data_IF_550567764619
#
_entry.id   IF_550567764619
#
_cell.length_a   1.000
_cell.length_b   1.000
_cell.length_c   1.000
_cell.angle_alpha   90.00
_cell.angle_beta   90.00
_cell.angle_gamma   90.00
#
_symmetry.space_group_name_H-M   'P 1'
#
loop_
_entity.id
_entity.type
_entity.pdbx_description
1 polymer ?
#
# COMPACT_ATOMS: atom_id res chain seq x y z
N UNK A 1 0.74 5.11 7.75
CA UNK A 1 2.16 5.02 7.21
C UNK A 1 3.13 5.47 8.50
N UNK A 2 2.89 6.25 9.14
CA UNK A 2 3.69 6.79 10.71
C UNK A 2 4.14 5.82 11.70
N UNK A 3 2.79 5.33 11.64
CA UNK A 3 3.22 4.06 12.82
C UNK A 3 4.18 2.74 12.19
N UNK A 4 3.86 2.40 10.90
CA UNK A 4 5.06 1.27 10.28
C UNK A 4 6.04 1.86 10.35
N UNK A 5 6.60 2.37 10.23
CA UNK A 5 7.71 3.69 10.13
C UNK A 5 8.29 3.62 11.69
N UNK A 6 7.56 3.84 11.94
CA UNK A 6 7.85 3.93 14.00
C UNK A 6 8.03 2.49 14.24
N UNK A 7 7.73 1.15 13.82
CA UNK A 7 7.82 -0.49 13.65
C UNK A 7 9.17 -0.56 12.91
N UNK A 8 9.92 0.57 12.45
CA UNK A 8 10.57 0.30 11.72
C UNK A 8 11.06 0.07 9.60
N UNK A 9 9.26 -0.46 9.59
CA UNK A 9 9.41 -1.10 8.12
C UNK A 9 9.42 0.64 7.34
N UNK A 10 10.02 0.80 6.36
CA UNK A 10 10.16 1.99 5.18
C UNK A 10 8.83 1.57 4.19
N UNK A 11 8.51 2.69 2.97
CA UNK A 11 7.72 2.44 1.94
C UNK A 11 8.60 0.93 1.06
N UNK A 12 7.92 0.54 0.35
CA UNK A 12 7.91 -0.55 0.24
C UNK A 12 8.32 -2.06 0.61
N UNK A 13 8.77 -1.88 1.93
CA UNK A 13 8.99 -2.74 3.24
C UNK A 13 7.66 -3.60 3.35
N UNK A 14 7.57 -4.61 3.79
CA UNK A 14 6.23 -5.38 4.60
C UNK A 14 6.94 -5.70 6.09
N UNK A 15 5.67 -4.93 7.02
CA UNK A 15 5.86 -5.54 8.16
C UNK A 15 4.69 -6.36 8.27
N UNK A 16 5.40 -7.38 9.19
CA UNK A 16 4.98 -8.59 8.99
C UNK A 16 4.71 -9.31 10.50
N UNK A 17 3.76 -9.69 11.23
CA UNK A 17 3.36 -10.76 12.27
C UNK A 17 3.41 -11.87 11.99
N UNK A 18 4.73 -12.45 12.26
CA UNK A 18 4.63 -13.52 11.99
C UNK A 18 4.30 -14.50 13.07
N UNK A 19 4.46 -14.16 14.07
CA UNK A 19 3.92 -14.75 15.52
C UNK A 19 1.98 -14.39 15.91
N UNK A 20 1.69 -13.99 14.88
CA UNK A 20 0.55 -13.41 14.80
C UNK A 20 0.12 -11.67 15.76
N UNK A 21 -0.82 -11.23 15.75
CA UNK A 21 -1.18 -9.68 15.85
C UNK A 21 -1.54 -9.85 17.45
N UNK A 22 -0.70 -9.37 18.49
CA UNK A 22 -1.09 -9.02 20.25
C UNK A 22 -1.86 -8.40 20.42
N UNK A 23 -1.96 -7.73 22.11
CA UNK A 23 -2.52 -6.78 22.39
C UNK A 23 -1.15 -5.49 22.49
N UNK A 24 -0.10 -5.97 22.46
CA UNK A 24 1.35 -4.73 22.83
C UNK A 24 0.89 -3.56 21.42
N UNK A 25 0.67 -3.48 20.31
CA UNK A 25 0.39 -2.61 19.13
C UNK A 25 -0.83 -2.08 19.32
N UNK A 26 -1.18 -0.91 19.47
CA UNK A 26 -2.80 -0.09 19.08
C UNK A 26 -2.86 -0.70 17.71
N UNK A 27 -3.16 -1.37 17.11
CA UNK A 27 -3.58 -1.58 15.68
C UNK A 27 -5.51 -1.22 15.55
N UNK A 28 -5.45 -0.89 14.91
CA UNK A 28 -7.34 -0.37 14.75
C UNK A 28 -7.74 -1.90 14.31
N UNK A 29 -8.50 -2.82 15.42
CA UNK A 29 -9.22 -3.73 14.86
C UNK A 29 -8.93 -4.87 14.38
N UNK A 30 -7.54 -5.35 15.26
CA UNK A 30 -6.63 -6.12 14.65
C UNK A 30 -7.56 -7.86 14.95
N UNK A 31 -7.44 -8.53 13.77
CA UNK A 31 -7.16 -9.68 14.15
C UNK A 31 -5.75 -10.93 14.83
N UNK A 32 -6.56 -11.45 15.70
CA UNK A 32 -5.43 -12.47 16.52
C UNK A 32 -5.02 -13.73 15.79
N UNK A 33 -5.69 -14.22 14.76
CA UNK A 33 -6.01 -15.58 14.35
C UNK A 33 -5.44 -15.88 13.07
N UNK A 34 -4.91 -14.33 12.54
CA UNK A 34 -3.82 -14.54 10.79
C UNK A 34 -2.72 -13.99 10.97
N UNK A 35 -1.97 -14.36 9.94
CA UNK A 35 -0.74 -13.75 10.33
C UNK A 35 -0.87 -12.71 8.73
N UNK A 36 -0.52 -11.67 9.34
CA UNK A 36 -0.70 -10.13 8.52
C UNK A 36 0.97 -9.72 8.27
N UNK A 37 0.86 -9.46 7.07
CA UNK A 37 1.45 -8.64 6.32
C UNK A 37 1.03 -7.51 5.64
N UNK A 38 1.64 -6.35 5.99
CA UNK A 38 1.03 -5.22 5.61
C UNK A 38 2.09 -3.85 4.97
N UNK A 39 1.97 -3.54 4.50
CA UNK A 39 2.99 -2.44 3.46
C UNK A 39 2.45 -0.93 2.73
N UNK A 40 2.85 -0.60 3.01
CA UNK A 40 2.64 1.32 2.11
C UNK A 40 3.76 1.17 0.74
N UNK A 41 3.13 1.25 -0.44
CA UNK A 41 3.74 1.41 -1.79
C UNK A 41 3.99 2.32 -2.03
N UNK A 42 4.65 2.75 -2.57
CA UNK A 42 5.43 4.16 -2.97
C UNK A 42 4.99 3.90 -4.85
N UNK A 43 4.50 4.81 -5.49
CA UNK A 43 3.93 4.94 -6.61
C UNK A 43 4.21 6.43 -7.27
N UNK A 44 5.18 7.13 -6.56
CA UNK A 44 5.92 8.64 -6.29
C UNK A 44 7.01 8.22 -8.13
N UNK A 45 7.98 7.35 -8.26
CA UNK A 45 8.46 6.89 -8.77
C UNK A 45 7.94 6.26 -10.23
N UNK A 46 6.86 5.90 -10.33
CA UNK A 46 5.82 5.16 -11.10
C UNK A 46 5.06 4.25 -10.78
N UNK A 47 4.93 2.63 -12.11
CA UNK A 47 4.11 1.93 -11.57
C UNK A 47 4.94 1.07 -10.17
N UNK A 48 4.19 0.17 -9.16
CA UNK A 48 4.97 -0.47 -8.61
C UNK A 48 4.02 -1.58 -9.05
N UNK A 49 4.78 -3.22 -9.15
CA UNK A 49 4.95 -4.72 -9.49
C UNK A 49 4.59 -5.10 -7.80
N UNK A 50 3.53 -5.76 -7.75
CA UNK A 50 2.65 -6.56 -6.62
C UNK A 50 2.50 -7.96 -6.78
N UNK A 51 3.72 -9.01 -6.16
CA UNK A 51 3.05 -10.69 -6.11
C UNK A 51 2.81 -10.64 -4.68
N UNK A 52 1.37 -11.56 -4.75
CA UNK A 52 0.53 -11.65 -4.02
C UNK A 52 0.76 -13.43 -3.13
N UNK A 53 0.96 -13.79 -2.08
CA UNK A 53 0.53 -15.07 -1.76
C UNK A 53 -0.54 -15.34 -2.29
N UNK A 54 -0.50 -16.83 -2.90
CA UNK A 54 -2.01 -17.60 -2.42
C UNK A 54 -2.68 -18.07 -1.16
N UNK A 55 -4.14 -18.12 -1.29
CA UNK A 55 -4.90 -18.02 -0.13
C UNK A 55 -4.64 -16.76 0.88
N UNK A 56 -4.38 -15.99 0.61
CA UNK A 56 -4.55 -14.72 1.36
C UNK A 56 -5.94 -14.06 1.03
N UNK A 57 -6.40 -13.04 2.00
CA UNK A 57 -7.11 -12.11 1.91
C UNK A 57 -6.39 -10.49 2.37
N UNK A 58 -6.83 -10.23 1.24
CA UNK A 58 -6.53 -8.83 0.96
C UNK A 58 -6.74 -7.03 0.15
N UNK A 59 -6.37 -6.31 0.46
CA UNK A 59 -7.04 -5.25 -0.57
C UNK A 59 -5.57 -4.26 -0.49
N UNK A 60 -5.64 -3.43 -1.77
CA UNK A 60 -5.07 -2.31 -1.61
C UNK A 60 -6.32 -1.12 -1.56
N UNK A 61 -5.66 0.47 -1.24
CA UNK A 61 -6.47 1.42 -0.60
C UNK A 61 -5.56 2.29 -0.91
N UNK A 62 -5.88 3.41 -1.37
CA UNK A 62 -5.36 4.65 -1.56
C UNK A 62 -5.00 5.43 -0.31
N UNK A 63 -4.17 6.60 -0.62
CA UNK A 63 -4.34 7.12 1.35
C UNK A 63 -5.29 8.32 2.00
N UNK A 64 -6.83 7.93 1.07
CA UNK A 64 -7.80 8.07 1.77
C UNK A 64 -8.61 6.60 2.22
N UNK A 65 -8.35 5.63 2.22
CA UNK A 65 -8.56 4.39 2.43
C UNK A 65 -10.09 4.43 1.62
N UNK A 66 -9.34 4.65 0.10
CA UNK A 66 -10.48 4.38 -0.71
C UNK A 66 -9.83 3.25 -1.75
N UNK A 67 -10.53 2.02 -1.79
CA UNK A 67 -10.56 1.09 -2.41
C UNK A 67 -9.77 1.01 -3.86
N UNK A 68 -8.85 0.36 -4.10
CA UNK A 68 -8.43 0.45 -5.60
C UNK A 68 -8.67 -1.13 -6.25
N UNK A 69 -7.76 -2.15 -5.46
CA UNK A 69 -8.38 -3.36 -6.18
C UNK A 69 -7.82 -4.52 -4.63
N UNK A 70 -8.88 -5.42 -4.97
CA UNK A 70 -8.04 -7.22 -3.98
C UNK A 70 -7.74 -7.78 -4.36
N UNK A 71 -6.72 -8.59 -3.48
CA UNK A 71 -5.95 -9.63 -4.16
C UNK A 71 -6.55 -10.56 -2.84
N UNK A 72 -5.67 -11.76 -3.48
CA UNK A 72 -6.55 -12.87 -2.54
C UNK A 72 -8.07 -13.63 -3.15
N UNK A 73 -8.29 -13.83 -1.92
CA UNK A 73 -9.62 -14.86 -2.53
C UNK A 73 -10.45 -13.49 -2.79
N UNK A 74 -11.06 -12.49 -2.73
CA UNK A 74 -11.96 -11.54 -3.17
C UNK A 74 -11.46 -11.02 -4.30
N UNK A 75 -9.77 -11.16 -4.67
CA UNK A 75 -9.49 -10.54 -5.64
C UNK A 75 -9.42 -11.32 -6.79
N UNK A 76 -9.24 -10.70 -8.37
CA UNK A 76 -8.96 -11.00 -9.50
C UNK A 76 -8.44 -12.24 -9.81
N UNK A 77 -7.36 -12.70 -8.91
CA UNK A 77 -6.32 -13.50 -8.77
C UNK A 77 -6.76 -14.72 -8.18
N UNK A 78 -8.14 -14.78 -7.64
CA UNK A 78 -8.93 -15.97 -7.36
C UNK A 78 -8.47 -16.39 -5.73
N UNK A 79 -7.29 -16.42 -4.99
CA UNK A 79 -6.98 -16.54 -4.10
C UNK A 79 -6.17 -17.91 -4.83
N UNK A 80 -5.74 -17.73 -5.93
CA UNK A 80 -4.53 -18.80 -6.80
C UNK A 80 -2.74 -17.44 -6.56
N UNK A 81 -3.11 -16.69 -5.96
CA UNK A 81 -1.35 -15.55 -5.67
C UNK A 81 -1.59 -15.32 -7.06
N UNK A 82 -1.21 -14.02 -7.71
CA UNK A 82 -1.59 -12.74 -8.36
C UNK A 82 -0.39 -11.80 -8.47
N UNK A 83 0.06 -11.81 -9.85
CA UNK A 83 0.61 -10.42 -10.14
C UNK A 83 -0.31 -8.80 -10.40
N UNK A 84 -0.05 -7.92 -9.72
CA UNK A 84 -0.71 -6.56 -9.44
C UNK A 84 0.03 -5.77 -9.79
N UNK A 85 -0.43 -4.61 -10.41
CA UNK A 85 0.13 -3.16 -10.94
C UNK A 85 -0.44 -2.43 -10.70
N UNK A 86 0.02 -1.47 -9.61
CA UNK A 86 -0.62 -0.25 -9.20
C UNK A 86 0.00 0.93 -9.61
N UNK A 87 -0.86 1.45 -10.21
CA UNK A 87 -0.73 3.04 -11.32
C UNK A 87 -0.74 3.86 -10.91
N UNK A 88 0.55 4.99 -10.50
CA UNK A 88 0.18 6.39 -9.83
C UNK A 88 -0.94 6.96 -10.52
N UNK A 89 -1.05 8.24 -9.85
CA UNK A 89 -2.37 9.25 -10.81
C UNK A 89 -1.30 10.05 -11.75
N UNK A 90 -1.94 10.27 -12.76
CA UNK A 90 -1.30 10.82 -14.16
C UNK A 90 0.05 9.80 -14.90
N UNK A 91 0.05 9.10 -14.68
CA UNK A 91 0.84 8.01 -15.47
C UNK A 91 0.33 7.96 -16.91
N UNK A 92 1.20 8.35 -17.77
CA UNK A 92 1.07 8.37 -19.08
C UNK A 92 1.76 7.03 -19.96
N UNK A 93 2.51 6.23 -19.19
CA UNK A 93 3.51 5.96 -19.85
C UNK A 93 2.46 4.32 -20.41
N UNK A 94 3.52 3.17 -21.23
CA UNK A 94 2.38 1.86 -21.54
C UNK A 94 2.41 1.17 -20.86
N UNK A 95 1.24 0.66 -20.29
CA UNK A 95 0.77 -0.68 -19.66
C UNK A 95 1.26 -1.88 -20.41
N UNK A 96 0.92 -2.90 -19.78
CA UNK A 96 1.14 -4.33 -20.29
C UNK A 96 -0.15 -4.69 -20.72
N UNK A 97 -0.78 -5.20 -21.78
CA UNK A 97 -2.12 -5.49 -22.24
C UNK A 97 -2.98 -7.46 -21.44
N UNK A 98 -1.66 -7.45 -20.95
CA UNK A 98 -1.64 -9.14 -19.89
C UNK A 98 -0.70 -9.16 -18.81
N UNK A 99 -0.88 -10.04 -18.07
CA UNK A 99 -0.24 -11.19 -17.10
C UNK A 99 -0.45 -10.15 -16.07
N UNK A 100 -1.20 -8.91 -15.71
CA UNK A 100 -1.39 -8.54 -14.59
C UNK A 100 -2.49 -7.88 -14.03
N UNK A 101 -3.33 -7.60 -12.71
CA UNK A 101 -4.43 -7.47 -12.17
C UNK A 101 -4.12 -5.66 -12.21
N UNK A 102 -4.46 -5.05 -13.09
CA UNK A 102 -4.11 -3.45 -12.67
C UNK A 102 -4.77 -2.52 -12.03
N UNK A 103 -4.30 -2.26 -11.04
CA UNK A 103 -5.15 -1.28 -10.01
C UNK A 103 -4.56 0.74 -10.56
N UNK A 104 -5.74 1.67 -10.36
CA UNK A 104 -5.09 2.77 -10.62
C UNK A 104 -5.00 3.42 -9.16
N UNK A 105 -4.28 3.99 -8.93
CA UNK A 105 -4.41 4.81 -7.43
C UNK A 105 -4.54 6.17 -7.70
N UNK A 106 -5.34 6.80 -6.73
CA UNK A 106 -5.69 8.08 -7.00
C UNK A 106 -4.73 8.74 -6.06
N UNK A 107 -3.69 8.50 -5.49
CA UNK A 107 -2.61 8.62 -4.70
C UNK A 107 -1.02 8.31 -5.04
N UNK A 108 0.20 8.79 -4.50
CA UNK A 108 1.02 8.46 -4.86
C UNK A 108 1.58 7.57 -3.91
N UNK A 109 1.00 7.04 -2.89
CA UNK A 109 1.30 5.81 -1.88
C UNK A 109 -0.09 5.18 -1.95
N UNK A 110 0.00 3.99 -1.67
CA UNK A 110 -1.20 2.70 -1.57
C UNK A 110 -0.89 1.56 0.10
N UNK A 111 -1.65 1.42 0.47
CA UNK A 111 -1.79 1.33 1.16
C UNK A 111 -2.01 -0.66 1.55
N UNK A 112 -1.48 -2.00 1.25
CA UNK A 112 -1.60 -2.98 1.05
C UNK A 112 -1.84 -3.65 2.73
N UNK A 113 -3.01 -3.99 2.70
CA UNK A 113 -3.50 -5.19 3.55
C UNK A 113 -3.55 -6.60 3.70
N UNK A 114 -2.65 -7.45 4.04
CA UNK A 114 -2.87 -8.67 3.69
C UNK A 114 -3.42 -9.54 4.82
N UNK A 115 -4.04 -10.30 4.83
CA UNK A 115 -4.01 -11.72 6.08
C UNK A 115 -4.40 -13.34 5.52
N UNK A 116 -3.42 -14.21 5.86
CA UNK A 116 -3.72 -15.46 5.50
C UNK A 116 -3.70 -16.19 6.45
N UNK A 117 -4.44 -17.22 6.45
CA UNK A 117 -4.78 -18.14 7.39
C UNK A 117 -4.21 -19.20 7.58
N UNK A 118 -4.52 -20.04 9.13
CA UNK A 118 -3.33 -20.97 9.83
C UNK A 118 -4.23 -22.39 10.16
N UNK A 119 -5.64 -21.86 9.75
CA UNK A 119 -6.62 -23.35 10.10
C UNK A 119 -6.32 -24.55 9.63
N UNK A 120 -5.43 -24.58 8.56
CA UNK A 120 -5.15 -25.95 7.79
C UNK A 120 -3.79 -26.70 8.49
N UNK A 121 -3.00 -25.41 9.20
CA UNK A 121 -1.55 -25.83 9.58
C UNK A 121 -1.56 -26.87 10.88
N UNK A 122 -0.62 -27.61 10.87
CA UNK A 122 -0.62 -28.70 11.89
C UNK A 122 -0.42 -27.79 13.20
N UNK A 123 -1.10 -28.01 14.32
CA UNK A 123 -1.39 -27.16 15.53
C UNK A 123 -1.71 -25.79 15.50
N UNK A 124 -2.19 -25.33 14.33
CA UNK A 124 -2.19 -24.18 13.81
C UNK A 124 -0.78 -23.33 14.04
N UNK A 125 -0.19 -24.17 13.67
CA UNK A 125 1.59 -23.07 13.78
C UNK A 125 1.80 -22.07 12.80
N UNK A 126 1.51 -20.62 12.64
CA UNK A 126 1.77 -19.87 11.39
C UNK A 126 3.27 -20.04 11.14
N UNK A 127 4.33 -20.58 10.89
CA UNK A 127 5.23 -20.77 10.64
C UNK A 127 5.22 -21.18 8.64
N UNK A 128 4.29 -22.35 8.62
CA UNK A 128 4.25 -22.85 7.29
C UNK A 128 3.82 -21.43 6.18
N UNK A 129 2.67 -20.54 6.97
CA UNK A 129 2.37 -19.53 5.94
C UNK A 129 3.21 -18.46 5.63
N UNK A 130 4.03 -18.27 7.53
CA UNK A 130 4.57 -16.79 7.25
C UNK A 130 6.23 -17.40 6.12
N UNK A 131 6.41 -18.80 5.64
CA UNK A 131 7.27 -18.65 4.77
C UNK A 131 6.77 -19.35 3.39
N UNK A 132 5.17 -19.48 3.45
CA UNK A 132 4.60 -19.35 2.01
C UNK A 132 4.92 -17.48 1.43
N UNK A 133 4.54 -16.89 2.32
CA UNK A 133 4.46 -15.11 2.27
C UNK A 133 5.38 -14.75 2.03
N UNK A 134 6.57 -15.49 2.39
CA UNK A 134 8.04 -14.78 2.29
C UNK A 134 8.88 -14.92 0.79
N UNK A 135 8.21 -16.28 0.67
CA UNK A 135 8.33 -16.91 -0.50
C UNK A 135 8.07 -16.33 -1.92
N UNK A 136 6.73 -15.53 -1.52
CA UNK A 136 5.74 -15.56 -3.08
C UNK A 136 6.05 -14.03 -2.99
N UNK A 137 5.63 -13.20 -2.02
CA UNK A 137 5.17 -12.24 -2.31
C UNK A 137 6.47 -10.72 -3.04
N UNK A 138 6.63 -10.40 -3.19
CA UNK A 138 7.28 -9.50 -3.90
C UNK A 138 7.07 -8.31 -4.63
N UNK A 139 7.56 -6.93 -4.06
CA UNK A 139 7.41 -5.75 -4.53
C UNK A 139 8.64 -5.40 -5.14
N UNK A 140 8.72 -4.65 -6.47
CA UNK A 140 9.21 -4.09 -7.72
C UNK A 140 8.52 -3.00 -8.61
N UNK A 141 9.67 -1.95 -8.87
CA UNK A 141 9.28 -1.28 -10.15
C UNK A 141 9.18 -2.21 -11.49
N UNK A 142 7.58 -1.53 -11.89
CA UNK A 142 7.19 -2.21 -13.01
C UNK A 142 8.13 -1.60 -14.38
N UNK A 143 8.73 -2.57 -15.23
CA UNK A 143 10.02 -2.66 -16.34
C UNK A 143 8.66 -2.27 -17.65
N UNK A 144 8.78 -1.60 -18.08
CA UNK A 144 7.78 -1.19 -19.35
C UNK A 144 8.43 -1.67 -20.73
N UNK A 145 7.49 -2.63 -21.26
CA UNK A 145 8.24 -3.18 -22.13
C UNK A 145 8.71 -4.63 -21.98
N UNK A 146 8.41 -5.09 -20.79
CA UNK A 146 8.73 -5.96 -19.47
C UNK A 146 7.62 -6.86 -20.02
N UNK A 147 7.37 -8.31 -19.12
CA UNK A 147 6.44 -9.30 -19.04
C UNK A 147 5.47 -8.28 -19.37
N UNK A 148 4.21 -9.38 -19.82
CA UNK A 148 3.10 -8.52 -19.86
C UNK A 148 2.59 -7.40 -21.19
N UNK A 149 3.67 -6.95 -21.71
CA UNK A 149 4.25 -6.57 -23.02
C UNK A 149 3.97 -7.09 -24.41
N UNK A 150 3.27 -7.18 -25.31
CA UNK A 150 3.44 -7.47 -26.42
C UNK A 150 4.53 -7.37 -27.52
N UNK A 151 5.02 -8.27 -28.48
CA UNK A 151 5.53 -7.78 -29.32
C UNK A 151 4.82 -7.18 -29.90
N UNK A 152 4.10 -6.86 -30.53
CA UNK A 152 3.50 -6.19 -31.34
C UNK A 152 3.45 -4.66 -30.70
N UNK A 153 3.52 -4.49 -29.49
CA UNK A 153 3.81 -3.00 -29.45
C UNK A 153 5.12 -2.82 -29.49
N UNK A 154 6.13 -3.75 -29.18
CA UNK A 154 8.03 -3.24 -29.40
C UNK A 154 8.01 -3.13 -30.55
N UNK A 155 7.58 -3.58 -31.96
CA UNK A 155 7.80 -3.68 -33.00
C UNK A 155 7.06 -2.15 -33.49
N UNK A 156 5.97 -1.58 -33.36
CA UNK A 156 5.68 -0.23 -33.71
C UNK A 156 6.84 0.45 -32.38
N UNK A 157 7.29 0.46 -32.05
CA UNK A 157 8.45 0.90 -31.95
C UNK A 157 8.19 2.42 -30.30
N UNK A 158 6.81 2.35 -30.26
CA UNK A 158 6.54 2.89 -28.72
C UNK A 158 6.66 3.14 -27.83
N UNK A 159 7.35 1.62 -27.74
CA UNK A 159 7.86 0.84 -26.17
C UNK A 159 9.14 -0.16 -26.57
N UNK A 160 10.46 0.06 -25.79
CA UNK A 160 11.55 -0.04 -25.88
C UNK A 160 11.44 -1.68 -25.20
N UNK A 161 11.86 -2.79 -25.47
CA UNK A 161 12.13 -4.44 -24.99
C UNK A 161 12.76 -3.86 -23.53
N UNK A 162 11.77 -4.06 -22.16
CA UNK A 162 12.45 -3.97 -21.22
C UNK A 162 13.75 -4.56 -21.02
N UNK A 163 15.11 -4.13 -20.22
CA UNK A 163 16.83 -4.93 -20.31
C UNK A 163 16.57 -5.98 -18.78
N UNK A 164 16.62 -7.35 -18.69
CA UNK A 164 16.55 -8.13 -17.86
C UNK A 164 16.77 -7.55 -16.58
N UNK A 165 16.09 -6.79 -15.23
CA UNK A 165 17.40 -6.37 -14.20
C UNK A 165 16.97 -7.73 -13.15
N UNK A 166 17.51 -7.41 -12.37
CA UNK A 166 17.45 -8.45 -11.20
C UNK A 166 16.44 -7.94 -10.22
N UNK A 167 15.60 -8.42 -9.69
CA UNK A 167 14.61 -7.74 -9.12
C UNK A 167 15.28 -8.04 -7.71
N UNK A 168 14.73 -6.35 -7.35
CA UNK A 168 15.09 -6.10 -5.20
C UNK A 168 14.39 -7.09 -4.44
N UNK A 169 15.16 -7.79 -3.93
CA UNK A 169 14.52 -8.63 -2.94
C UNK A 169 13.68 -7.95 -1.54
N UNK A 170 12.69 -8.58 -1.39
CA UNK A 170 11.60 -7.93 -0.80
C UNK A 170 11.74 -8.02 0.79
N UNK A 171 11.89 -6.79 1.54
CA UNK A 171 12.55 -6.59 3.03
C UNK A 171 10.97 -7.02 4.05
N UNK A 172 11.09 -7.55 4.53
CA UNK A 172 9.88 -8.05 5.76
C UNK A 172 10.89 -7.74 7.24
N UNK A 173 10.23 -6.89 7.67
CA UNK A 173 10.54 -6.42 9.09
C UNK A 173 9.28 -6.16 9.79
N UNK A 174 10.20 -7.74 10.95
CA UNK A 174 8.99 -8.45 11.98
C UNK A 174 8.51 -7.64 12.95
N UNK A 175 7.13 -7.96 13.39
CA UNK A 175 6.90 -6.53 14.15
C UNK A 175 5.99 -7.50 15.54
N UNK A 176 5.13 -8.65 15.23
CA UNK A 176 4.96 -9.55 16.58
C UNK A 176 6.05 -9.07 17.95
N UNK A 177 4.94 -8.53 18.90
CA UNK A 177 5.43 -8.16 20.14
C UNK A 177 5.92 -6.75 20.11
N UNK A 178 5.86 -5.91 19.14
CA UNK A 178 6.42 -4.73 18.45
C UNK A 178 5.54 -3.71 19.55
N UNK A 179 5.07 -2.54 19.97
CA UNK A 179 4.34 -1.77 20.19
C UNK A 179 4.61 -0.26 19.17
N UNK A 180 3.35 -0.25 18.77
CA UNK A 180 3.38 0.94 17.78
C UNK A 180 2.04 2.02 17.79
N UNK A 181 1.75 2.79 17.00
CA UNK A 181 0.34 3.23 17.11
C UNK A 181 0.13 4.10 15.36
N UNK A 182 -1.06 3.22 15.55
CA UNK A 182 -1.92 3.76 14.13
C UNK A 182 -3.13 4.48 14.17
N UNK A 183 -3.29 4.54 15.30
CA UNK A 183 -4.63 5.42 15.23
C UNK A 183 -4.28 7.29 15.37
N UNK A 184 -5.31 7.56 14.56
CA UNK A 184 -4.92 9.15 14.33
C UNK A 184 -5.02 9.95 16.11
N UNK A 185 -4.21 11.17 15.79
CA UNK A 185 -4.81 11.64 17.06
C UNK A 185 -6.17 12.27 17.08
N UNK A 186 -6.38 12.40 18.39
CA UNK A 186 -7.86 13.07 18.57
C UNK A 186 -7.36 14.35 19.45
N UNK A 187 -6.44 14.96 19.02
CA UNK A 187 -6.34 16.80 19.48
C UNK A 187 -5.85 17.24 18.03
N UNK A 188 -5.50 18.80 18.20
CA UNK A 188 -4.94 19.23 17.34
C UNK A 188 -4.25 18.52 16.12
N UNK A 189 -3.37 17.52 16.25
CA UNK A 189 -2.37 16.85 15.68
C UNK A 189 -3.12 16.22 14.69
N UNK A 190 -4.20 16.10 14.83
CA UNK A 190 -5.65 15.54 13.80
C UNK A 190 -5.67 16.75 12.57
N UNK A 191 -5.25 17.75 12.53
CA UNK A 191 -5.26 18.81 11.40
C UNK A 191 -3.62 18.53 11.08
N UNK A 192 -2.83 18.42 11.94
CA UNK A 192 -1.31 18.61 11.37
C UNK A 192 -1.04 17.35 10.25
N UNK A 193 -1.92 15.86 10.93
CA UNK A 193 -1.64 14.93 10.09
C UNK A 193 -2.64 15.30 8.70
N UNK A 194 -3.96 15.63 8.81
CA UNK A 194 -4.50 15.69 7.50
C UNK A 194 -3.92 17.02 6.45
N UNK A 195 -3.25 18.33 7.01
CA UNK A 195 -2.27 18.91 6.05
C UNK A 195 -1.17 17.99 5.78
N UNK A 196 -0.67 17.58 6.70
CA UNK A 196 0.63 16.42 5.96
C UNK A 196 0.46 15.24 5.21
N UNK A 197 -0.95 14.96 4.98
CA UNK A 197 -1.57 14.12 3.91
C UNK A 197 -2.04 14.86 2.64
N UNK A 198 -2.07 16.00 2.90
CA UNK A 198 -2.51 16.95 1.61
C UNK A 198 -1.23 17.57 1.21
N UNK A 199 -0.57 17.83 1.42
CA UNK A 199 0.80 17.95 1.13
C UNK A 199 1.78 16.58 0.83
N UNK A 200 1.38 15.59 0.91
CA UNK A 200 2.01 14.57 0.32
C UNK A 200 1.11 13.99 -0.89
N UNK A 201 0.34 14.24 -1.29
CA UNK A 201 -0.74 13.91 -2.28
C UNK A 201 -1.11 14.99 -3.12
N UNK A 202 -1.16 14.45 -4.75
CA UNK A 202 -1.95 15.12 -5.37
C UNK A 202 -2.76 15.89 -5.26
N UNK A 203 -3.31 17.46 -5.85
CA UNK A 203 -4.71 18.36 -5.58
C UNK A 203 -5.73 17.95 -5.45
N UNK A 204 -5.59 16.87 -6.50
CA UNK A 204 -7.37 16.45 -6.94
C UNK A 204 -7.15 14.48 -6.34
N UNK A 205 -6.67 14.42 -5.50
CA UNK A 205 -6.38 13.08 -5.21
C UNK A 205 -7.36 12.65 -4.02
N UNK A 206 -8.47 13.50 -3.64
CA UNK A 206 -9.52 13.40 -2.78
C UNK A 206 -11.04 13.94 -3.59
N UNK A 207 -11.91 14.26 -3.58
CA UNK A 207 -13.00 15.01 -3.84
C UNK A 207 -13.22 16.37 -3.32
N UNK A 208 -13.80 16.78 -4.47
CA UNK A 208 -13.49 18.95 -4.03
C UNK A 208 -14.23 19.13 -3.24
N UNK A 209 -15.37 18.79 -2.75
CA UNK A 209 -15.68 19.25 -1.54
C UNK A 209 -15.35 19.09 -0.81
N UNK A 210 -14.21 18.09 -0.47
CA UNK A 210 -13.29 17.96 0.66
C UNK A 210 -12.14 18.66 0.83
N UNK A 211 -11.94 18.77 -0.06
CA UNK A 211 -10.51 19.68 -0.27
C UNK A 211 -11.29 20.81 -0.24
N UNK A 212 -12.10 21.55 -0.24
CA UNK A 212 -12.54 22.95 -0.51
C UNK A 212 -13.12 23.09 1.27
N UNK A 213 -13.74 22.20 2.13
CA UNK A 213 -13.82 22.05 3.24
C UNK A 213 -12.57 22.12 4.47
N UNK A 214 -11.34 21.53 3.82
CA UNK A 214 -9.28 21.91 4.48
C UNK A 214 -9.15 22.79 4.06
N UNK A 215 -9.90 23.44 2.77
CA UNK A 215 -9.23 24.78 2.65
C UNK A 215 -9.96 25.72 3.64
N UNK A 216 -11.12 25.81 3.58
CA UNK A 216 -11.93 26.64 4.52
C UNK A 216 -11.17 26.68 6.14
N UNK A 217 -10.87 25.81 6.39
CA UNK A 217 -9.88 25.51 7.50
C UNK A 217 -8.27 26.12 7.58
N UNK A 218 -7.51 26.34 5.79
CA UNK A 218 -6.47 26.37 5.38
C UNK A 218 -5.46 25.45 5.71
N UNK A 219 -6.36 24.54 5.49
CA UNK A 219 -5.49 23.47 4.62
C UNK A 219 -5.64 23.67 3.32
N UNK A 220 -4.24 23.88 2.59
CA UNK A 220 -4.18 24.35 1.01
C UNK A 220 -3.06 23.37 0.21
N UNK A 221 -3.19 22.45 -0.11
CA UNK A 221 -1.86 21.72 -0.97
C UNK A 221 -0.53 22.95 -1.32
N UNK A 222 0.24 22.78 -1.19
CA UNK A 222 1.44 23.88 -1.10
C UNK A 222 1.61 25.17 -0.33
N UNK A 223 0.87 25.14 0.53
CA UNK A 223 0.75 26.37 1.33
C UNK A 223 1.17 25.48 2.74
N UNK A 224 1.94 26.28 3.74
CA UNK A 224 2.08 25.97 5.06
C UNK A 224 0.47 26.19 6.04
N UNK A 225 0.90 25.23 6.69
CA UNK A 225 -0.78 25.34 7.41
C UNK A 225 -0.35 25.92 8.75
N UNK A 226 -0.93 27.50 9.09
CA UNK A 226 -0.66 28.07 10.29
C UNK A 226 -1.38 28.66 10.66
N UNK A 227 -2.87 28.06 11.38
CA UNK A 227 -4.06 28.71 11.58
C UNK A 227 -3.43 30.08 13.28
N UNK A 228 -3.98 30.46 13.28
CA UNK A 228 -4.57 32.06 14.03
C UNK A 228 -4.90 31.43 15.27
N UNK A 229 -4.80 31.60 16.59
CA UNK A 229 -4.77 31.20 17.94
C UNK A 229 -6.39 30.96 18.24
N UNK A 230 -7.69 31.74 17.27
CA UNK A 230 -8.72 31.88 17.38
C UNK A 230 -9.05 30.33 16.60
N UNK A 231 -8.63 29.82 15.63
CA UNK A 231 -8.80 28.98 14.59
C UNK A 231 -8.57 27.57 15.46
N UNK A 232 -7.59 27.72 16.10
CA UNK A 232 -6.72 26.53 16.75
C UNK A 232 -7.50 26.68 18.20
N UNK A 233 -8.44 27.32 18.45
CA UNK A 233 -9.05 26.81 19.30
C UNK A 233 -10.36 26.19 18.97
N UNK A 234 -10.73 26.23 17.70
CA UNK A 234 -11.88 26.12 16.97
C UNK A 234 -11.61 24.56 16.31
N UNK A 235 -10.69 24.00 16.34
CA UNK A 235 -9.98 22.73 15.50
C UNK A 235 -9.76 22.10 16.66
#
# INVERSE_FOLDING_TARGET
RKGMQEAGAKDNEILMFSELLGSESVFLTANADTVYFIGIIDLSSGPMVIETPPQALGIFDDMWWRWIIDFGLPGPDRGEGGRFLLVPPNYDGALPDSGYHIGHSRTTRAFMLGRSFINENPGMDPAPTVELIKRTTKIYPYAQGGFGTPIATLLEGTVRPASPAELPETVFVEASGTAFNTIPPNDFGFYELLNELVQEQPAGSTEIELMGELAAIGIVKGEPFAPDERMRRVL
#
